data_IF_440886879187
#
_entry.id   IF_440886879187
#
_cell.length_a   1.000
_cell.length_b   1.000
_cell.length_c   1.000
_cell.angle_alpha   90.00
_cell.angle_beta   90.00
_cell.angle_gamma   90.00
#
_symmetry.space_group_name_H-M   'P 1'
#
loop_
_entity.id
_entity.type
_entity.pdbx_description
1 polymer ?
#
# COMPACT_ATOMS: atom_id res chain seq x y z
N UNK A 1 -5.66 26.87 1.74
CA UNK A 1 -5.10 27.04 0.98
C UNK A 1 -3.09 27.01 1.16
N UNK A 2 -2.67 25.61 1.30
CA UNK A 2 -1.32 25.13 1.28
C UNK A 2 -1.08 25.18 -0.18
N UNK A 3 -0.60 25.50 -0.93
CA UNK A 3 -0.58 25.02 -1.97
C UNK A 3 1.25 24.85 -2.13
N UNK A 4 1.34 23.63 -2.60
CA UNK A 4 2.67 22.73 -2.76
C UNK A 4 3.21 23.75 -3.11
N UNK A 5 4.55 24.02 -2.89
CA UNK A 5 6.02 24.90 -3.29
C UNK A 5 6.51 23.76 -4.35
N UNK A 6 7.07 24.28 -5.30
CA UNK A 6 7.85 23.19 -5.85
C UNK A 6 9.07 23.02 -5.28
N UNK A 7 9.37 21.65 -5.66
CA UNK A 7 10.51 20.84 -5.06
C UNK A 7 11.91 20.54 -5.64
N UNK A 8 13.03 21.32 -4.35
CA UNK A 8 14.20 21.68 -4.98
C UNK A 8 14.66 20.13 -5.39
N UNK A 9 14.46 19.04 -4.67
CA UNK A 9 14.69 17.89 -4.77
C UNK A 9 14.25 17.33 -6.34
N UNK A 10 15.21 17.31 -7.13
CA UNK A 10 14.92 16.96 -8.57
C UNK A 10 14.66 15.92 -8.98
N UNK A 11 14.16 14.73 -8.00
CA UNK A 11 13.69 13.35 -7.98
C UNK A 11 12.49 13.39 -7.91
N UNK A 12 11.87 14.30 -7.43
CA UNK A 12 10.45 14.44 -6.56
C UNK A 12 10.11 15.15 -7.43
N UNK A 13 10.58 16.34 -8.56
CA UNK A 13 10.12 16.94 -10.04
C UNK A 13 10.27 16.32 -10.77
N UNK A 14 10.72 15.11 -10.83
CA UNK A 14 11.13 14.37 -12.19
C UNK A 14 9.70 13.37 -11.95
N UNK A 15 9.52 12.66 -10.59
CA UNK A 15 8.11 11.95 -10.23
C UNK A 15 7.24 12.54 -10.51
N UNK A 16 6.70 13.78 -10.03
CA UNK A 16 5.63 14.24 -10.49
C UNK A 16 5.43 14.61 -11.75
N UNK A 17 6.39 15.11 -12.62
CA UNK A 17 6.31 15.07 -14.00
C UNK A 17 5.64 14.02 -14.73
N UNK A 18 6.31 12.69 -14.50
CA UNK A 18 6.23 11.49 -15.20
C UNK A 18 4.38 10.60 -14.42
N UNK A 19 4.07 11.34 -13.28
CA UNK A 19 2.88 10.76 -12.54
C UNK A 19 1.78 11.94 -13.36
N UNK A 20 2.13 12.76 -13.76
CA UNK A 20 0.90 13.83 -14.62
C UNK A 20 0.94 13.43 -15.80
N UNK A 21 1.99 13.11 -16.27
CA UNK A 21 1.96 12.73 -17.88
C UNK A 21 1.32 11.44 -17.98
N UNK A 22 1.55 10.27 -17.28
CA UNK A 22 0.48 9.16 -17.04
C UNK A 22 -0.64 9.08 -17.05
N UNK A 23 -0.95 10.17 -15.78
CA UNK A 23 -2.64 10.80 -15.55
C UNK A 23 -3.03 11.48 -16.95
N UNK A 24 -2.76 11.90 -17.46
CA UNK A 24 -2.93 12.50 -19.03
C UNK A 24 -3.07 11.84 -19.76
N UNK A 25 -2.31 10.52 -20.36
CA UNK A 25 -2.41 9.39 -20.89
C UNK A 25 -3.16 8.96 -20.39
N UNK A 26 -4.06 8.70 -19.53
CA UNK A 26 -4.66 7.32 -19.14
C UNK A 26 -4.29 5.87 -18.76
N UNK A 27 -2.56 6.31 -18.18
CA UNK A 27 -1.74 5.00 -17.60
C UNK A 27 -2.03 4.99 -16.03
N UNK A 28 -1.68 3.28 -15.67
CA UNK A 28 -1.96 3.70 -14.40
C UNK A 28 -1.21 4.06 -13.55
N UNK A 29 -1.60 4.32 -12.38
CA UNK A 29 -0.63 5.16 -11.03
C UNK A 29 -0.84 4.31 -9.73
N UNK A 30 -0.33 3.38 -9.27
CA UNK A 30 -0.14 2.56 -8.08
C UNK A 30 0.31 3.11 -7.30
N UNK A 31 -0.12 2.81 -6.14
CA UNK A 31 0.75 3.48 -5.11
C UNK A 31 0.45 2.08 -3.79
N UNK A 32 1.98 1.96 -3.21
CA UNK A 32 2.31 0.92 -2.23
C UNK A 32 2.61 1.80 -1.11
N UNK A 33 2.09 1.23 0.01
CA UNK A 33 2.25 2.23 1.43
C UNK A 33 2.76 1.34 2.17
N UNK A 34 3.43 1.70 3.24
CA UNK A 34 3.18 1.00 4.55
C UNK A 34 2.41 2.38 5.69
N UNK A 35 2.40 2.05 6.88
CA UNK A 35 1.87 2.71 7.82
C UNK A 35 1.89 4.09 8.20
N UNK A 36 3.04 3.92 8.16
CA UNK A 36 3.91 5.61 8.08
C UNK A 36 2.87 6.89 7.73
N UNK A 37 2.51 6.94 6.80
CA UNK A 37 1.90 7.87 5.97
C UNK A 37 0.49 8.19 6.82
N UNK A 38 0.06 7.07 7.48
CA UNK A 38 -1.62 7.25 8.16
C UNK A 38 -1.02 7.49 9.74
N UNK A 39 0.02 7.21 10.02
CA UNK A 39 0.46 7.97 11.54
C UNK A 39 1.03 9.42 11.31
N UNK A 40 1.11 9.77 10.20
CA UNK A 40 1.92 11.09 10.24
C UNK A 40 0.54 12.19 9.69
N UNK A 41 -0.96 11.08 9.17
CA UNK A 41 -1.74 12.49 9.33
C UNK A 41 -2.21 12.79 7.37
N UNK A 42 -1.09 11.75 7.03
CA UNK A 42 -0.93 12.35 5.68
C UNK A 42 -2.07 11.70 4.47
N UNK A 43 -2.92 10.59 5.27
CA UNK A 43 -4.18 10.43 5.13
C UNK A 43 -5.16 10.70 3.76
N UNK A 44 -4.94 12.32 4.45
CA UNK A 44 -6.14 13.33 3.81
C UNK A 44 -5.37 14.09 2.23
N UNK A 45 -3.93 13.20 1.95
CA UNK A 45 -3.45 13.81 0.91
C UNK A 45 -3.90 12.73 -0.36
N UNK A 46 -3.28 11.40 0.54
CA UNK A 46 -4.06 10.23 -0.29
C UNK A 46 -5.56 10.21 -1.21
N UNK A 47 -6.47 10.74 0.11
CA UNK A 47 -7.59 10.60 -0.24
C UNK A 47 -8.30 11.69 -1.40
N UNK A 48 -7.22 12.81 -1.65
CA UNK A 48 -7.25 14.43 -2.68
C UNK A 48 -6.91 13.00 -3.74
N UNK A 49 -6.10 12.45 -4.13
CA UNK A 49 -5.30 11.96 -5.36
C UNK A 49 -6.09 10.92 -5.39
N UNK A 50 -7.09 9.98 -4.67
CA UNK A 50 -7.99 9.31 -5.55
C UNK A 50 -8.99 9.94 -5.70
N UNK A 51 -9.89 10.61 -4.97
CA UNK A 51 -10.83 11.23 -5.26
C UNK A 51 -10.66 12.41 -6.97
N UNK A 52 -9.09 12.81 -6.99
CA UNK A 52 -9.18 13.23 -8.60
C UNK A 52 -8.60 11.98 -9.80
N UNK A 53 -8.97 10.42 -8.85
CA UNK A 53 -8.79 9.73 -10.27
C UNK A 53 -7.31 9.31 -10.86
N UNK A 54 -6.46 10.27 -10.03
CA UNK A 54 -4.92 9.98 -9.65
C UNK A 54 -4.15 8.73 -10.04
N UNK A 55 -4.22 8.26 -8.59
CA UNK A 55 -4.27 7.05 -8.03
C UNK A 55 -5.47 5.72 -8.11
N UNK A 56 -5.03 5.03 -9.18
CA UNK A 56 -6.05 4.14 -9.78
C UNK A 56 -5.39 2.61 -9.37
N UNK A 57 -4.50 2.44 -8.35
CA UNK A 57 -4.68 1.60 -7.36
C UNK A 57 -4.00 2.01 -5.98
N UNK A 58 -4.40 1.30 -4.86
CA UNK A 58 -3.64 1.40 -3.65
C UNK A 58 -3.37 0.20 -3.25
N UNK A 59 -1.97 0.36 -2.91
CA UNK A 59 -1.72 -1.18 -1.99
C UNK A 59 -0.74 -0.73 -0.53
N UNK A 60 -1.23 -1.50 0.17
CA UNK A 60 -1.28 -1.72 1.43
C UNK A 60 -0.12 -2.99 2.36
N UNK A 61 0.70 -2.25 3.50
CA UNK A 61 0.35 -3.72 4.35
C UNK A 61 -0.22 -3.92 5.13
N UNK A 62 -0.12 -4.91 5.77
CA UNK A 62 -0.80 -5.35 7.19
C UNK A 62 -0.97 -4.22 8.51
N UNK A 63 -0.11 -3.57 8.54
CA UNK A 63 -0.19 -2.28 9.05
C UNK A 63 -1.17 -1.26 8.79
N UNK A 64 -1.27 -0.47 7.86
CA UNK A 64 -2.20 0.12 7.17
C UNK A 64 -3.68 0.26 7.80
N UNK A 65 -4.31 -0.98 7.75
CA UNK A 65 -5.49 -1.17 7.57
C UNK A 65 -5.94 -0.81 9.52
N UNK A 66 -4.85 -0.82 10.17
CA UNK A 66 -4.87 -1.13 11.57
C UNK A 66 -4.84 0.16 11.67
N UNK A 67 -4.51 1.24 11.55
CA UNK A 67 -3.95 2.56 11.52
C UNK A 67 -5.51 3.08 10.78
N UNK A 68 -5.42 2.59 9.88
CA UNK A 68 -6.61 3.50 8.67
C UNK A 68 -8.02 3.43 9.94
N UNK A 69 -8.47 2.32 10.16
CA UNK A 69 -9.38 1.54 11.37
C UNK A 69 -9.63 2.38 12.30
N UNK A 70 -8.24 2.74 13.22
CA UNK A 70 -8.46 3.28 14.65
C UNK A 70 -8.84 5.05 13.95
N UNK A 71 -7.99 5.66 12.95
CA UNK A 71 -8.53 6.81 12.10
C UNK A 71 -10.06 7.25 12.23
N UNK A 72 -10.42 5.62 11.67
CA UNK A 72 -12.08 5.70 11.43
C UNK A 72 -12.87 6.07 12.15
N UNK A 73 -12.57 5.06 13.42
CA UNK A 73 -13.25 4.61 15.14
C UNK A 73 -13.12 6.01 15.87
N UNK A 74 -11.97 6.64 15.69
CA UNK A 74 -12.09 7.56 16.84
C UNK A 74 -10.91 8.91 16.73
N UNK A 75 -10.52 9.09 15.11
CA UNK A 75 -9.98 10.36 15.04
C UNK A 75 -8.16 10.55 14.95
N UNK A 76 -7.85 9.29 15.82
CA UNK A 76 -6.56 9.39 15.79
C UNK A 76 -6.35 7.56 16.01
N UNK A 77 -4.45 7.54 15.93
CA UNK A 77 -4.26 6.10 15.71
C UNK A 77 -2.61 6.54 16.61
N UNK A 78 -2.22 5.15 16.66
CA UNK A 78 -0.68 4.85 17.66
C UNK A 78 -0.82 4.32 19.23
N UNK A 79 -0.12 3.31 19.31
CA UNK A 79 0.05 3.04 21.01
C UNK A 79 1.27 3.17 21.00
N UNK A 80 1.76 3.89 22.90
CA UNK A 80 3.02 3.73 23.17
C UNK A 80 3.44 2.21 23.87
N UNK A 81 4.26 2.37 22.36
CA UNK A 81 5.28 0.48 21.86
C UNK A 81 6.11 0.68 23.35
N UNK A 82 6.91 1.45 23.76
CA UNK A 82 8.17 1.21 24.99
C UNK A 82 7.13 0.80 26.26
N UNK A 83 6.05 1.39 26.93
CA UNK A 83 5.43 1.85 27.48
C UNK A 83 4.60 0.06 27.52
N UNK A 84 4.27 -0.45 26.52
CA UNK A 84 3.45 -1.75 26.61
C UNK A 84 4.04 -2.78 26.35
N UNK A 85 4.79 -2.57 26.04
CA UNK A 85 5.63 -4.17 25.28
C UNK A 85 6.17 -4.91 26.65
N UNK A 86 6.70 -4.14 27.33
CA UNK A 86 7.30 -5.33 28.57
C UNK A 86 6.67 -5.31 29.44
N UNK A 87 4.67 -5.30 29.89
CA UNK A 87 3.50 -5.33 30.21
C UNK A 87 2.89 -6.56 29.38
N UNK A 88 3.53 -6.80 28.08
CA UNK A 88 2.79 -7.86 27.28
C UNK A 88 1.66 -7.07 26.47
N UNK A 89 1.36 -6.17 26.70
CA UNK A 89 -0.08 -5.19 26.07
C UNK A 89 0.12 -4.32 24.79
N UNK A 90 1.54 -4.70 24.22
CA UNK A 90 1.06 -4.52 22.74
C UNK A 90 0.62 -4.74 21.52
N UNK A 91 -0.17 -4.08 20.98
CA UNK A 91 -1.09 -4.38 19.94
C UNK A 91 -2.02 -4.98 20.41
N UNK A 92 -2.71 -5.10 21.44
CA UNK A 92 -4.29 -4.92 21.79
C UNK A 92 -5.67 -4.17 21.98
N UNK A 93 -5.15 -3.43 20.81
CA UNK A 93 -6.47 -2.77 20.79
C UNK A 93 -7.24 -3.39 20.12
N UNK A 94 -8.77 -3.62 21.39
CA UNK A 94 -9.49 -4.53 20.68
C UNK A 94 -10.37 -4.41 19.52
N UNK A 95 -10.90 -2.57 19.13
CA UNK A 95 -11.54 -2.41 18.56
C UNK A 95 -11.12 -2.79 17.24
N UNK A 96 -9.74 -2.21 17.10
CA UNK A 96 -9.28 -2.48 15.63
C UNK A 96 -8.71 -3.91 15.33
N UNK A 97 -8.29 -4.76 16.33
CA UNK A 97 -8.76 -6.14 16.40
C UNK A 97 -9.65 -6.85 15.38
N UNK A 98 -11.16 -6.38 15.98
CA UNK A 98 -12.26 -6.88 15.77
C UNK A 98 -12.88 -6.65 14.51
N UNK A 99 -12.32 -5.55 14.01
CA UNK A 99 -13.01 -4.65 12.50
C UNK A 99 -11.95 -5.57 11.89
N UNK A 100 -10.66 -5.48 11.76
CA UNK A 100 -10.00 -5.95 10.91
C UNK A 100 -10.02 -7.36 10.47
N UNK A 101 -9.76 -8.48 11.66
CA UNK A 101 -10.01 -9.60 11.64
C UNK A 101 -11.52 -10.35 11.12
N UNK A 102 -12.23 -9.37 11.43
CA UNK A 102 -13.81 -9.53 10.98
C UNK A 102 -14.23 -9.33 9.46
N UNK A 103 -13.15 -8.15 8.83
CA UNK A 103 -13.35 -7.55 7.79
C UNK A 103 -12.34 -8.82 6.49
N UNK A 104 -11.25 -9.73 7.51
CA UNK A 104 -10.50 -10.92 6.86
C UNK A 104 -11.53 -11.69 6.42
N UNK A 105 -12.63 -11.74 7.50
CA UNK A 105 -13.32 -12.91 7.68
C UNK A 105 -14.78 -13.18 6.53
N UNK A 106 -15.18 -11.58 7.02
CA UNK A 106 -16.28 -10.82 5.54
C UNK A 106 -15.88 -11.25 3.95
N UNK A 107 -14.85 -10.73 4.06
CA UNK A 107 -13.71 -11.02 2.67
C UNK A 107 -13.75 -12.63 1.88
N UNK A 108 -13.45 -13.31 2.95
CA UNK A 108 -13.20 -14.50 2.70
C UNK A 108 -14.88 -15.47 2.81
N UNK A 109 -15.74 -15.05 3.41
CA UNK A 109 -16.93 -15.80 2.75
C UNK A 109 -17.64 -15.37 1.82
N UNK A 110 -17.48 -13.84 1.32
CA UNK A 110 -18.23 -13.11 -0.10
C UNK A 110 -16.98 -13.31 -1.21
N UNK A 111 -15.40 -14.39 -1.32
CA UNK A 111 -14.50 -14.24 -2.30
C UNK A 111 -13.92 -13.02 -2.87
N UNK A 112 -14.08 -11.94 -1.86
CA UNK A 112 -13.25 -10.62 -1.74
C UNK A 112 -12.22 -10.27 -1.37
N UNK A 113 -11.33 -9.23 -2.13
CA UNK A 113 -10.16 -8.97 -1.52
C UNK A 113 -10.43 -8.13 -0.31
N UNK A 114 -9.43 -7.96 0.55
CA UNK A 114 -9.17 -7.51 1.68
C UNK A 114 -9.19 -6.14 2.20
N UNK A 115 -9.15 -5.44 1.70
CA UNK A 115 -8.75 -3.85 1.06
C UNK A 115 -10.36 -3.42 0.94
N UNK A 116 -11.04 -4.23 -0.64
CA UNK A 116 -11.91 -3.77 -0.58
C UNK A 116 -13.04 -4.00 0.44
N UNK A 117 -13.09 -4.80 0.77
CA UNK A 117 -14.07 -5.56 1.73
C UNK A 117 -13.77 -4.61 3.48
N UNK A 118 -12.72 -3.90 3.56
CA UNK A 118 -12.49 -3.32 4.68
C UNK A 118 -13.22 -1.68 4.70
N UNK A 119 -13.05 -1.19 3.28
CA UNK A 119 -13.76 0.05 2.72
C UNK A 119 -15.04 -0.34 2.95
N UNK A 120 -15.29 -1.32 2.58
CA UNK A 120 -17.21 -1.43 2.45
C UNK A 120 -17.86 -1.83 3.61
N UNK A 121 -17.15 -2.09 4.61
CA UNK A 121 -17.44 -2.14 6.00
C UNK A 121 -17.72 -1.07 6.77
N UNK A 122 -16.50 -0.06 6.48
CA UNK A 122 -16.16 1.04 6.79
C UNK A 122 -17.27 2.38 6.51
N UNK A 123 -17.15 1.92 5.39
CA UNK A 123 -18.85 2.00 4.75
C UNK A 123 -19.99 2.01 4.79
N UNK A 124 -19.85 0.99 5.72
CA UNK A 124 -21.62 0.19 6.25
C UNK A 124 -22.32 -0.11 5.27
N UNK A 125 -21.94 -0.81 3.98
CA UNK A 125 -22.27 -1.82 3.31
C UNK A 125 -22.25 -3.39 3.73
N UNK A 126 -21.07 -3.56 4.42
CA UNK A 126 -20.72 -4.72 4.69
C UNK A 126 -20.85 -4.73 6.51
N UNK A 127 -21.81 -5.47 6.89
CA UNK A 127 -22.01 -5.70 8.46
C UNK A 127 -21.20 -6.35 9.13
N UNK A 128 -20.70 -5.89 10.41
CA UNK A 128 -20.20 -7.03 11.43
C UNK A 128 -21.00 -7.62 11.92
N UNK A 129 -20.87 -8.87 13.09
CA UNK A 129 -21.19 -8.95 14.12
C UNK A 129 -22.06 -8.40 14.89
N UNK A 130 -21.26 -7.07 15.28
CA UNK A 130 -21.67 -6.46 16.20
C UNK A 130 -21.61 -4.54 15.55
N UNK A 131 -22.24 -3.60 15.94
CA UNK A 131 -22.81 -2.27 15.34
C UNK A 131 -21.20 -2.09 15.87
N UNK A 132 -20.78 -0.88 14.52
CA UNK A 132 -20.00 0.05 14.82
C UNK A 132 -19.67 1.10 14.46
N UNK A 133 -19.61 2.05 14.52
CA UNK A 133 -19.93 3.84 14.27
C UNK A 133 -18.53 3.98 13.77
N UNK A 134 -17.58 4.27 12.35
CA UNK A 134 -17.17 5.14 12.24
C UNK A 134 -16.99 6.23 12.18
N UNK A 135 -17.00 7.49 12.88
CA UNK A 135 -17.74 8.77 13.32
C UNK A 135 -16.47 9.32 12.24
N UNK A 136 -15.42 9.13 12.13
CA UNK A 136 -14.32 10.29 11.03
C UNK A 136 -13.70 9.18 10.09
N UNK A 137 -14.55 8.25 9.37
CA UNK A 137 -14.58 7.24 8.09
C UNK A 137 -13.82 8.32 6.91
N UNK A 138 -14.44 9.65 7.18
CA UNK A 138 -13.45 10.96 5.97
C UNK A 138 -12.27 10.62 6.15
N UNK A 139 -11.52 9.69 7.10
CA UNK A 139 -9.93 9.88 7.63
C UNK A 139 -9.31 8.85 6.82
N UNK A 140 -10.42 7.84 6.62
CA UNK A 140 -10.31 6.36 6.10
C UNK A 140 -9.90 6.50 4.37
N UNK A 141 -8.83 6.16 4.35
CA UNK A 141 -7.84 5.74 2.77
C UNK A 141 -9.08 4.80 2.09
N UNK A 142 -9.48 3.44 3.11
CA UNK A 142 -10.04 2.22 2.39
C UNK A 142 -11.24 2.36 2.10
N UNK A 143 -12.36 3.54 3.34
CA UNK A 143 -13.33 4.25 3.26
C UNK A 143 -13.18 4.82 1.36
N UNK A 144 -12.51 5.89 1.21
CA UNK A 144 -12.61 6.41 -0.10
C UNK A 144 -12.32 5.99 -1.60
N UNK A 145 -11.21 4.93 -1.11
CA UNK A 145 -11.08 3.88 -2.11
C UNK A 145 -11.88 3.06 -2.40
N UNK A 146 -12.89 2.47 -1.89
CA UNK A 146 -14.04 1.51 -1.78
C UNK A 146 -14.95 2.68 -2.57
N UNK A 147 -15.34 4.38 -2.10
CA UNK A 147 -16.41 4.78 -2.20
C UNK A 147 -16.26 5.62 -4.36
N UNK A 148 -14.86 5.88 -4.33
CA UNK A 148 -14.37 6.04 -5.64
C UNK A 148 -14.48 4.81 -6.47
N UNK A 149 -14.47 3.45 -6.16
CA UNK A 149 -13.74 2.33 -6.95
C UNK A 149 -13.15 2.59 -7.37
N UNK A 150 -11.88 2.69 -6.45
CA UNK A 150 -10.74 2.49 -6.79
C UNK A 150 -9.77 1.48 -5.78
N UNK A 151 -9.68 0.14 -6.75
CA UNK A 151 -9.17 -1.24 -5.92
C UNK A 151 -7.57 -0.76 -4.83
N UNK A 152 -8.35 -1.17 -3.51
CA UNK A 152 -7.90 -0.81 -2.34
C UNK A 152 -6.92 -2.86 -2.25
N UNK A 153 -5.72 -2.83 -1.52
CA UNK A 153 -5.19 -4.71 -1.57
C UNK A 153 -4.30 -4.04 -0.48
N UNK A 154 -4.28 -5.53 0.43
CA UNK A 154 -3.99 -5.56 1.64
C UNK A 154 -3.24 -7.03 1.17
N UNK A 155 -1.41 -6.49 1.13
CA UNK A 155 -0.66 -7.76 0.99
C UNK A 155 -0.06 -8.03 2.57
N UNK A 156 -1.55 -8.97 3.09
CA UNK A 156 -0.72 -9.21 5.03
C UNK A 156 0.34 -10.18 4.87
N UNK A 157 1.34 -9.95 6.05
CA UNK A 157 2.14 -11.49 6.52
C UNK A 157 1.77 -11.75 7.63
N UNK A 158 2.06 -12.84 8.05
CA UNK A 158 1.71 -13.69 9.01
C UNK A 158 2.13 -13.75 9.98
N UNK A 159 1.91 -13.04 11.35
CA UNK A 159 2.96 -12.82 12.36
C UNK A 159 3.81 -11.37 12.77
N UNK A 160 3.43 -10.66 11.74
CA UNK A 160 3.87 -9.53 11.39
C UNK A 160 2.77 -8.34 11.86
N UNK A 161 1.47 -8.66 11.68
CA UNK A 161 0.36 -7.59 11.96
C UNK A 161 -0.47 -8.03 13.52
N UNK A 162 -0.13 -6.26 14.26
CA UNK A 162 -0.39 -6.78 15.88
C UNK A 162 -2.18 -7.66 15.76
N UNK A 163 -2.82 -7.49 15.23
CA UNK A 163 -4.02 -8.12 14.98
C UNK A 163 -4.02 -9.54 14.95
N UNK A 164 -3.18 -10.37 14.41
CA UNK A 164 -2.87 -11.51 14.86
C UNK A 164 -2.38 -12.32 15.94
N UNK A 165 -2.36 -11.47 17.02
CA UNK A 165 -2.06 -11.84 18.68
C UNK A 165 -3.37 -11.91 18.97
N UNK A 166 -4.65 -11.69 18.10
CA UNK A 166 -5.94 -11.67 19.11
C UNK A 166 -6.57 -13.04 18.55
N UNK A 167 -7.61 -13.25 19.37
CA UNK A 167 -8.62 -14.61 19.70
C UNK A 167 -9.27 -15.15 18.48
N UNK A 168 -9.86 -13.64 17.86
CA UNK A 168 -10.99 -13.44 16.53
C UNK A 168 -9.64 -13.76 15.43
N UNK A 169 -8.60 -13.95 15.08
CA UNK A 169 -7.78 -14.23 14.02
C UNK A 169 -8.00 -15.40 13.35
N UNK A 170 -8.59 -15.24 12.09
CA UNK A 170 -8.34 -16.67 10.99
C UNK A 170 -7.54 -16.30 10.06
N UNK A 171 -6.68 -17.17 10.09
CA UNK A 171 -5.59 -16.82 9.24
C UNK A 171 -5.26 -17.70 7.59
N UNK A 172 -7.19 -18.59 7.86
CA UNK A 172 -7.33 -19.01 6.28
C UNK A 172 -7.78 -17.79 5.66
N UNK A 173 -8.90 -17.43 6.23
CA UNK A 173 -9.21 -15.91 6.26
C UNK A 173 -8.71 -14.47 5.43
N UNK A 174 -7.43 -14.68 6.91
CA UNK A 174 -6.63 -13.54 6.39
C UNK A 174 -5.76 -13.59 4.90
N UNK A 175 -5.32 -15.41 4.72
CA UNK A 175 -4.67 -15.78 3.91
C UNK A 175 -5.33 -15.98 2.35
N UNK A 176 -6.43 -16.01 2.23
CA UNK A 176 -7.42 -16.14 1.16
C UNK A 176 -7.27 -14.64 0.46
N UNK A 177 -8.17 -13.73 1.65
CA UNK A 177 -8.11 -12.24 1.24
C UNK A 177 -7.15 -11.87 1.06
N UNK A 178 -6.27 -11.87 1.09
CA UNK A 178 -4.68 -11.68 0.53
C UNK A 178 -4.16 -12.19 -0.25
N UNK A 179 -4.66 -13.32 -0.84
CA UNK A 179 -4.37 -13.78 -1.75
C UNK A 179 -5.09 -13.06 -3.41
N UNK A 180 -6.62 -13.04 -2.48
CA UNK A 180 -7.17 -12.27 -3.41
C UNK A 180 -6.81 -11.07 -3.76
N UNK A 181 -6.62 -10.09 -3.12
CA UNK A 181 -6.23 -8.97 -3.61
C UNK A 181 -4.79 -9.20 -4.15
N UNK A 182 -3.03 -9.91 -4.26
CA UNK A 182 -2.47 -10.59 -4.50
C UNK A 182 -2.71 -10.78 -6.27
N UNK A 183 -3.82 -10.72 -6.60
CA UNK A 183 -4.36 -11.63 -7.87
C UNK A 183 -4.79 -10.31 -8.36
N UNK A 184 -5.99 -9.35 -7.60
CA UNK A 184 -5.90 -7.69 -8.09
C UNK A 184 -4.74 -6.95 -8.41
N UNK A 185 -3.48 -7.15 -7.69
CA UNK A 185 -2.81 -5.68 -8.24
C UNK A 185 -2.38 -6.97 -9.00
N UNK A 186 -1.42 -7.95 -9.21
CA UNK A 186 -1.07 -8.84 -10.65
C UNK A 186 -1.66 -8.47 -12.17
N UNK A 187 -3.58 -8.34 -11.64
CA UNK A 187 -3.74 -7.96 -12.92
C UNK A 187 -3.84 -6.78 -13.54
N UNK A 188 -3.78 -5.53 -11.92
CA UNK A 188 -3.17 -4.35 -12.41
C UNK A 188 -1.95 -4.18 -13.16
N UNK A 189 -0.75 -4.62 -13.45
CA UNK A 189 0.57 -4.94 -13.84
C UNK A 189 0.48 -5.35 -15.20
N UNK A 190 -0.83 -5.69 -15.81
CA UNK A 190 -1.09 -6.39 -17.36
C UNK A 190 -1.59 -4.60 -17.77
N UNK A 191 -1.57 -3.92 -17.46
CA UNK A 191 -2.15 -2.59 -17.97
C UNK A 191 -0.51 -1.63 -17.65
N UNK A 192 0.30 -1.77 -17.84
CA UNK A 192 1.69 -1.18 -17.79
C UNK A 192 2.20 -1.26 -19.12
N UNK A 193 2.15 -1.92 -20.02
CA UNK A 193 2.63 -2.44 -21.49
C UNK A 193 3.61 -1.00 -21.72
N UNK A 194 2.29 0.15 -21.69
CA UNK A 194 2.94 0.87 -22.39
C UNK A 194 3.21 2.23 -21.76
N UNK A 195 3.98 2.14 -20.59
CA UNK A 195 4.37 2.74 -19.44
C UNK A 195 3.05 3.07 -18.37
N UNK A 196 3.26 3.58 -17.19
CA UNK A 196 2.93 3.82 -15.72
C UNK A 196 4.09 3.99 -14.89
N UNK A 197 3.24 4.55 -13.83
CA UNK A 197 4.07 4.50 -12.48
C UNK A 197 3.64 3.74 -11.36
N UNK A 198 4.54 3.63 -10.60
CA UNK A 198 4.41 2.59 -9.27
C UNK A 198 5.38 3.41 -8.42
N UNK A 199 4.92 3.77 -7.21
CA UNK A 199 4.97 4.66 -6.46
C UNK A 199 4.98 3.78 -4.94
N UNK A 200 6.57 3.43 -4.18
CA UNK A 200 6.71 2.65 -3.34
C UNK A 200 6.76 3.56 -1.89
N UNK A 201 6.29 3.63 -0.76
CA UNK A 201 6.68 4.36 0.31
C UNK A 201 6.94 3.85 1.69
N UNK A 202 8.11 4.04 2.03
CA UNK A 202 8.04 2.96 3.32
C UNK A 202 7.85 1.73 3.87
N UNK A 203 8.35 1.15 2.57
CA UNK A 203 7.95 -0.52 2.55
C UNK A 203 9.17 -1.31 2.10
N UNK A 204 10.31 -1.44 2.62
CA UNK A 204 11.64 -2.06 2.30
C UNK A 204 11.34 -3.48 1.19
N UNK A 205 10.01 -4.54 2.29
CA UNK A 205 10.58 -6.20 1.52
C UNK A 205 9.12 -6.25 0.84
N UNK A 206 8.03 -6.05 1.80
CA UNK A 206 6.82 -6.45 1.16
C UNK A 206 6.17 -6.23 0.09
N UNK A 207 6.14 -4.77 -0.50
CA UNK A 207 5.66 -4.67 -1.70
C UNK A 207 7.08 -4.64 -2.40
N UNK A 208 8.55 -4.60 -2.57
CA UNK A 208 8.97 -4.70 -3.79
C UNK A 208 8.71 -6.08 -4.16
N UNK A 209 8.82 -7.36 -3.08
CA UNK A 209 8.64 -8.33 -3.42
C UNK A 209 7.32 -9.52 -4.44
N UNK A 210 6.14 -8.56 -3.58
CA UNK A 210 4.86 -8.64 -4.73
C UNK A 210 4.82 -7.64 -6.00
N UNK A 211 5.43 -6.79 -5.89
CA UNK A 211 5.69 -6.03 -7.50
C UNK A 211 6.46 -7.15 -8.37
N UNK A 212 7.60 -7.78 -7.79
CA UNK A 212 8.75 -8.27 -8.52
C UNK A 212 7.62 -9.65 -9.15
N UNK A 213 7.02 -10.27 -8.23
CA UNK A 213 6.16 -11.53 -8.40
C UNK A 213 5.08 -11.28 -9.49
N UNK A 214 4.26 -9.70 -8.88
CA UNK A 214 2.87 -9.44 -10.18
C UNK A 214 3.74 -9.19 -11.68
N UNK A 215 4.94 -8.64 -12.05
CA UNK A 215 5.69 -8.51 -12.64
C UNK A 215 5.69 -9.51 -13.41
N UNK A 216 6.05 -10.66 -12.60
CA UNK A 216 7.01 -11.91 -13.60
C UNK A 216 5.45 -12.74 -13.85
N UNK A 217 4.57 -12.63 -13.31
CA UNK A 217 3.01 -12.95 -13.78
C UNK A 217 2.52 -12.72 -14.59
N UNK A 218 2.66 -10.94 -15.06
CA UNK A 218 2.35 -10.10 -16.30
C UNK A 218 2.56 -10.70 -17.66
N UNK A 219 4.61 -10.85 -17.40
CA UNK A 219 5.28 -11.03 -18.21
C UNK A 219 4.80 -12.75 -18.76
N UNK A 220 4.52 -13.38 -17.54
CA UNK A 220 4.08 -15.11 -18.34
C UNK A 220 3.45 -15.16 -19.12
N UNK A 221 2.25 -14.28 -19.19
CA UNK A 221 1.02 -14.41 -19.37
C UNK A 221 0.89 -13.32 -21.05
N UNK A 222 1.77 -12.77 -21.60
CA UNK A 222 2.66 -12.18 -22.54
C UNK A 222 2.11 -10.47 -22.35
N UNK A 223 1.78 -10.00 -21.52
CA UNK A 223 1.52 -8.75 -20.81
C UNK A 223 2.42 -7.90 -20.22
N UNK A 224 4.00 -7.89 -20.56
CA UNK A 224 4.86 -7.38 -19.84
C UNK A 224 4.93 -5.58 -19.85
N UNK A 225 5.26 -4.99 -18.26
CA UNK A 225 4.84 -4.16 -18.50
C UNK A 225 6.72 -2.91 -19.28
N UNK A 226 6.44 -1.95 -19.56
CA UNK A 226 7.55 -1.41 -20.52
C UNK A 226 7.38 -0.16 -20.15
N UNK A 227 8.52 0.91 -20.07
CA UNK A 227 8.48 2.36 -19.99
C UNK A 227 8.40 2.42 -18.52
N UNK A 228 8.22 2.03 -17.62
CA UNK A 228 7.41 2.25 -16.63
C UNK A 228 8.56 3.26 -15.81
N UNK A 229 7.87 3.92 -14.78
CA UNK A 229 8.66 4.86 -14.09
C UNK A 229 8.29 4.24 -12.97
N UNK A 230 9.62 3.95 -12.03
CA UNK A 230 8.98 3.21 -10.46
C UNK A 230 9.65 4.69 -9.29
N UNK A 231 9.15 4.24 -8.48
CA UNK A 231 9.28 5.23 -7.25
C UNK A 231 9.91 4.57 -6.07
N UNK A 232 11.13 4.39 -5.04
CA UNK A 232 11.11 4.56 -3.65
C UNK A 232 11.00 5.63 -2.70
N UNK A 233 10.78 6.03 -1.28
CA UNK A 233 10.44 6.41 -0.98
C UNK A 233 10.69 6.10 0.52
N UNK A 234 12.07 6.48 1.07
CA UNK A 234 12.52 5.73 2.60
C UNK A 234 13.60 6.32 3.25
N UNK A 235 14.14 6.66 3.87
CA UNK A 235 14.62 7.50 5.23
C UNK A 235 16.42 7.09 5.21
N UNK A 236 16.54 5.81 4.36
CA UNK A 236 18.33 5.32 4.38
C UNK A 236 19.11 5.94 3.41
N UNK A 237 20.37 5.82 3.78
CA UNK A 237 21.09 6.44 2.47
C UNK A 237 21.76 5.31 2.13
N UNK A 238 21.38 5.66 0.35
CA UNK A 238 21.69 4.61 -0.82
C UNK A 238 22.53 5.74 -1.41
N UNK A 239 23.66 4.92 -2.05
CA UNK A 239 24.43 5.33 -3.04
C UNK A 239 24.19 5.23 -4.10
N UNK A 240 23.66 6.31 -5.00
CA UNK A 240 23.03 6.15 -6.13
C UNK A 240 24.12 5.62 -7.19
N UNK A 241 24.92 5.81 -6.80
CA UNK A 241 26.28 5.30 -8.16
C UNK A 241 26.40 3.35 -8.13
N UNK A 242 26.04 3.52 -6.97
CA UNK A 242 26.57 1.41 -6.81
C UNK A 242 24.94 0.87 -6.50
N UNK A 243 23.84 1.39 -6.93
CA UNK A 243 23.04 0.51 -6.54
C UNK A 243 22.49 -0.61 -7.87
N UNK A 244 23.02 -0.59 -8.32
CA UNK A 244 23.36 -1.90 -9.41
C UNK A 244 24.70 -2.72 -9.33
N UNK A 245 25.07 -2.54 -8.07
CA UNK A 245 26.28 -3.36 -8.02
C UNK A 245 26.12 -4.64 -6.96
N UNK A 246 25.81 -5.81 -7.24
CA UNK A 246 25.57 -6.91 -6.87
C UNK A 246 26.64 -7.26 -6.00
N UNK A 247 28.27 -6.60 -5.56
CA UNK A 247 29.06 -6.95 -4.84
C UNK A 247 28.58 -6.12 -3.32
N UNK A 248 27.81 -5.25 -3.52
CA UNK A 248 27.63 -4.07 -2.32
C UNK A 248 26.23 -4.28 -1.65
N UNK A 249 26.10 -4.68 -0.32
CA UNK A 249 25.35 -4.81 0.32
C UNK A 249 24.03 -4.10 0.23
N UNK A 250 24.27 -2.62 -0.21
CA UNK A 250 22.98 -1.79 -0.46
C UNK A 250 21.88 -2.49 -1.94
N UNK A 251 22.51 -3.13 -2.77
CA UNK A 251 21.86 -3.89 -3.90
C UNK A 251 21.07 -5.38 -3.22
N UNK A 252 21.05 -5.67 -2.23
CA UNK A 252 20.36 -6.25 -1.52
C UNK A 252 19.04 -6.01 -0.94
N UNK A 253 18.66 -4.48 -0.89
CA UNK A 253 17.70 -3.99 -0.39
C UNK A 253 16.61 -4.67 -1.56
N UNK A 254 15.74 -5.21 -1.06
CA UNK A 254 13.97 -5.19 -2.04
C UNK A 254 13.93 -4.15 -2.65
N UNK A 255 13.44 -2.97 -1.97
CA UNK A 255 13.16 -1.78 -2.74
C UNK A 255 14.20 -1.59 -3.86
N UNK A 256 15.62 -1.37 -3.21
CA UNK A 256 16.26 -0.94 -4.33
C UNK A 256 16.27 -1.99 -5.48
N UNK A 257 16.90 -3.63 -4.82
CA UNK A 257 16.73 -4.37 -6.09
C UNK A 257 15.66 -4.41 -6.88
N UNK A 258 14.51 -4.49 -6.83
CA UNK A 258 13.77 -4.68 -7.42
C UNK A 258 12.75 -4.09 -7.63
N UNK A 259 12.38 -2.79 -7.19
CA UNK A 259 11.95 -1.27 -7.56
C UNK A 259 13.05 -0.62 -8.25
N UNK A 260 13.89 -0.08 -8.22
CA UNK A 260 14.92 0.32 -8.71
C UNK A 260 16.01 0.55 -9.80
N UNK A 261 15.91 -1.08 -9.95
CA UNK A 261 16.93 -1.75 -10.38
C UNK A 261 16.20 -2.67 -11.61
N UNK A 262 16.34 -3.84 -10.75
CA UNK A 262 16.13 -4.63 -11.47
C UNK A 262 14.93 -4.88 -12.96
N UNK A 263 13.44 -4.02 -12.22
CA UNK A 263 12.59 -4.36 -12.60
C UNK A 263 12.61 -2.94 -13.98
N UNK A 264 13.24 -1.97 -13.67
CA UNK A 264 13.26 -1.29 -14.59
C UNK A 264 14.14 -1.32 -15.33
N UNK A 265 15.06 -2.33 -15.41
CA UNK A 265 16.52 -2.61 -16.30
C UNK A 265 15.55 -3.32 -17.63
N UNK A 266 15.18 -4.58 -16.79
CA UNK A 266 14.67 -5.80 -17.54
C UNK A 266 13.52 -4.77 -18.77
N UNK A 267 12.87 -3.50 -18.47
CA UNK A 267 11.58 -3.34 -18.61
C UNK A 267 11.97 -1.51 -19.56
N UNK A 268 13.10 -1.74 -19.63
CA UNK A 268 13.07 -0.18 -20.80
C UNK A 268 12.66 1.07 -19.36
N UNK A 269 12.79 0.65 -18.19
CA UNK A 269 11.92 1.60 -17.30
C UNK A 269 13.07 2.43 -16.39
N UNK A 270 12.55 3.17 -15.64
CA UNK A 270 13.21 4.37 -14.88
C UNK A 270 13.00 3.93 -13.39
N UNK A 271 14.09 3.80 -12.50
CA UNK A 271 13.53 3.61 -11.03
C UNK A 271 14.25 5.09 -10.60
N UNK A 272 13.30 6.07 -9.78
CA UNK A 272 14.04 6.83 -8.96
C UNK A 272 14.04 6.64 -7.14
N UNK A 273 14.85 6.83 -6.59
CA UNK A 273 15.16 7.04 -5.00
C UNK A 273 14.77 8.39 -4.69
N UNK A 274 14.11 8.90 -3.52
CA UNK A 274 13.55 10.01 -2.74
C UNK A 274 13.77 9.33 -1.16
N UNK A 275 14.88 9.72 -0.92
CA UNK A 275 15.42 10.29 0.57
C UNK A 275 14.36 10.88 1.34
N UNK A 276 13.90 10.77 1.81
CA UNK A 276 12.78 12.01 3.16
C UNK A 276 11.97 11.03 3.80
#
# INVERSE_FOLDING_TARGET
>A
DIRPRESENKNIAFLAEETFKAFKSGKPIIFMMGAHLIKNGLSPLIVDLLERGIIRLAAFNGACPIHDTELALCGGTSEKVEESLAEGRFGFAKEAGIVVNSAYFEAYKRKMGAGETLGAVIAGHIGLNQEINFPFKEHSIFYWAYKNNVPATIHAAIGTDIIDQHPNSLFDAKGYASGVDFSIFAENITHLEEGGVIINIGNAVTHPEVFLKSVSMAANIGKPPAFITTAVFDLFDVDLNDIADEEKPGYYRRDVKSMLVRVPKAFKGRGVYIKG
#
